data_IF_209914611234
#
_entry.id   IF_209914611234
#
_cell.length_a   1.000
_cell.length_b   1.000
_cell.length_c   1.000
_cell.angle_alpha   90.00
_cell.angle_beta   90.00
_cell.angle_gamma   90.00
#
_symmetry.space_group_name_H-M   'P 1'
#
loop_
_entity.id
_entity.type
_entity.pdbx_description
1 polymer ?
#
# COMPACT_ATOMS: atom_id res chain seq x y z
N UNK A 1 -5.29 33.25 -4.58
CA UNK A 1 -4.52 34.46 -4.06
C UNK A 1 -5.31 35.14 -2.56
N UNK A 2 -6.70 34.91 -2.20
CA UNK A 2 -6.95 35.07 -0.47
C UNK A 2 -6.57 33.98 -0.10
N UNK A 3 -7.22 32.70 -0.32
CA UNK A 3 -6.36 31.60 0.90
C UNK A 3 -5.45 31.39 0.66
N UNK A 4 -4.76 31.34 -0.22
CA UNK A 4 -3.05 31.45 -0.14
C UNK A 4 -2.42 32.58 1.00
N UNK A 5 -3.21 33.53 0.89
CA UNK A 5 -2.73 34.58 1.72
C UNK A 5 -3.40 34.42 3.12
N UNK A 6 -4.37 34.03 3.06
CA UNK A 6 -5.10 33.73 4.69
C UNK A 6 -4.16 32.42 5.67
N UNK A 7 -3.72 31.31 4.42
CA UNK A 7 -2.90 30.39 5.07
C UNK A 7 -1.65 31.06 5.60
N UNK A 8 -0.55 31.76 5.13
CA UNK A 8 0.16 32.54 5.48
C UNK A 8 0.12 32.79 6.75
N UNK A 9 -0.70 33.84 6.78
CA UNK A 9 -1.26 35.01 7.67
C UNK A 9 -1.75 34.13 9.00
N UNK A 10 -1.89 33.14 9.28
CA UNK A 10 -3.05 32.23 10.14
C UNK A 10 -1.71 31.60 10.45
N UNK A 11 -1.13 30.87 9.62
CA UNK A 11 0.05 30.16 9.91
C UNK A 11 1.24 30.82 10.58
N UNK A 12 1.37 31.91 10.57
CA UNK A 12 2.46 33.07 11.42
C UNK A 12 1.95 33.48 12.62
N UNK A 13 0.49 33.45 12.51
CA UNK A 13 -0.13 34.38 14.07
C UNK A 13 -0.29 32.64 14.79
N UNK A 14 0.85 32.68 15.80
CA UNK A 14 0.20 31.60 16.84
C UNK A 14 -0.81 32.46 18.22
N UNK A 15 -1.45 31.97 18.71
CA UNK A 15 -2.09 30.35 18.73
C UNK A 15 -3.43 30.67 17.49
N UNK A 16 -3.89 31.12 16.73
CA UNK A 16 -5.04 30.72 15.54
C UNK A 16 -5.22 29.32 15.42
N UNK A 17 -5.80 28.77 15.20
CA UNK A 17 -6.50 27.10 14.51
C UNK A 17 -6.02 27.45 13.32
N UNK A 18 -5.58 26.54 12.62
CA UNK A 18 -5.52 26.59 10.94
C UNK A 18 -6.59 25.65 10.39
N UNK A 19 -7.25 24.66 11.09
CA UNK A 19 -7.95 24.03 10.40
C UNK A 19 -9.07 24.84 9.21
N UNK A 20 -9.79 25.61 9.84
CA UNK A 20 -10.45 26.28 8.26
C UNK A 20 -9.36 26.92 7.64
N UNK A 21 -8.40 27.54 7.95
CA UNK A 21 -7.66 28.23 6.62
C UNK A 21 -6.75 26.81 5.75
N UNK A 22 -6.62 25.87 6.17
CA UNK A 22 -6.06 24.62 5.63
C UNK A 22 -7.49 24.11 4.83
N UNK A 23 -8.27 24.25 5.09
CA UNK A 23 -9.67 23.51 4.34
C UNK A 23 -10.06 24.68 3.26
N UNK A 24 -9.78 25.79 3.79
CA UNK A 24 -9.99 26.94 2.51
C UNK A 24 -8.97 27.23 1.57
N UNK A 25 -7.88 26.99 1.61
CA UNK A 25 -6.85 26.19 0.71
C UNK A 25 -6.79 25.31 -0.05
N UNK A 26 -7.46 23.84 0.73
CA UNK A 26 -7.76 22.82 -0.13
C UNK A 26 -8.83 22.84 -1.00
N UNK A 27 -10.08 23.97 -0.47
CA UNK A 27 -11.17 23.66 -1.64
C UNK A 27 -10.21 24.95 -2.55
N UNK A 28 -9.76 25.83 -2.71
CA UNK A 28 -8.85 26.83 -3.37
C UNK A 28 -8.14 25.82 -4.49
N UNK A 29 -7.50 24.71 -4.06
CA UNK A 29 -6.96 23.91 -4.76
C UNK A 29 -7.67 22.66 -5.63
N UNK A 30 -9.17 23.17 -5.15
CA UNK A 30 -10.12 22.35 -5.97
C UNK A 30 -10.24 20.42 -5.23
N UNK A 31 -9.33 20.67 -4.24
CA UNK A 31 -9.03 19.03 -3.96
C UNK A 31 -10.79 18.75 -2.99
N UNK A 32 -11.16 19.78 -2.38
CA UNK A 32 -12.43 19.10 -1.60
C UNK A 32 -13.40 20.40 -2.61
N UNK A 33 -14.65 19.59 -2.19
CA UNK A 33 -16.31 20.58 -3.05
C UNK A 33 -15.97 21.61 -1.94
N UNK A 34 -16.51 22.90 -2.40
CA UNK A 34 -16.88 23.92 -1.79
C UNK A 34 -18.13 23.66 -0.95
N UNK A 35 -17.85 24.82 -0.21
CA UNK A 35 -18.92 24.93 1.21
C UNK A 35 -20.38 25.46 0.50
N UNK A 36 -21.32 24.60 0.43
CA UNK A 36 -22.54 24.27 0.16
C UNK A 36 -23.71 25.85 0.62
N UNK A 37 -23.01 26.32 1.49
CA UNK A 37 -24.08 27.11 1.73
C UNK A 37 -23.56 28.97 1.69
N UNK A 38 -22.41 29.01 1.01
CA UNK A 38 -22.26 30.48 0.32
C UNK A 38 -22.51 30.66 -0.90
N UNK A 39 -23.37 31.66 -1.73
CA UNK A 39 -23.58 32.36 -2.95
C UNK A 39 -22.77 31.81 -3.78
N UNK A 40 -23.40 31.94 -4.98
CA UNK A 40 -23.06 30.78 -6.28
C UNK A 40 -21.76 30.91 -6.37
N UNK A 41 -20.63 30.15 -6.42
CA UNK A 41 -19.54 30.24 -6.12
C UNK A 41 -18.88 30.29 -7.86
N UNK A 42 -18.07 31.58 -7.42
CA UNK A 42 -17.71 31.96 -8.74
C UNK A 42 -16.80 30.55 -9.19
N UNK A 43 -16.93 29.70 -10.38
CA UNK A 43 -16.62 28.72 -10.66
C UNK A 43 -15.23 28.78 -10.95
N UNK A 44 -14.29 28.58 -9.84
CA UNK A 44 -13.28 27.90 -9.90
C UNK A 44 -12.04 27.82 -10.79
N UNK A 45 -11.57 28.05 -11.55
CA UNK A 45 -10.98 27.37 -12.13
C UNK A 45 -9.93 26.19 -12.51
N UNK A 46 -9.83 25.01 -12.92
CA UNK A 46 -8.28 24.33 -12.92
C UNK A 46 -6.98 24.87 -12.92
N UNK A 47 -6.90 25.91 -14.45
CA UNK A 47 -6.09 26.98 -13.76
C UNK A 47 -5.78 28.29 -13.32
N UNK A 48 -6.29 28.26 -12.17
CA UNK A 48 -6.33 29.27 -11.40
C UNK A 48 -5.49 27.98 -10.18
N UNK A 49 -6.79 27.07 -9.91
CA UNK A 49 -5.37 26.22 -9.19
C UNK A 49 -4.25 25.46 -8.86
N UNK A 50 -3.86 25.41 -10.07
CA UNK A 50 -2.86 24.77 -10.81
C UNK A 50 -1.59 25.85 -10.29
N UNK A 51 -2.32 28.03 -10.76
CA UNK A 51 -1.27 29.05 -10.29
C UNK A 51 -0.93 29.22 -9.04
N UNK A 52 -2.05 29.07 -8.52
CA UNK A 52 -2.30 28.50 -6.71
C UNK A 52 -1.09 27.78 -5.91
N UNK A 53 -1.20 26.67 -6.75
CA UNK A 53 -0.20 25.36 -6.32
C UNK A 53 1.20 26.38 -6.59
N UNK A 54 1.28 26.95 -7.68
CA UNK A 54 3.28 27.19 -8.53
C UNK A 54 3.35 28.83 -7.43
N UNK A 55 2.33 29.29 -7.59
CA UNK A 55 2.65 30.50 -6.18
C UNK A 55 3.01 30.23 -4.66
N UNK A 56 2.30 28.89 -3.86
CA UNK A 56 2.39 28.60 -3.01
C UNK A 56 3.59 28.24 -3.04
N UNK A 57 4.42 27.04 -3.69
CA UNK A 57 5.78 26.43 -4.10
C UNK A 57 6.79 27.57 -4.53
N UNK A 58 6.79 28.28 -5.27
CA UNK A 58 7.73 29.65 -5.30
C UNK A 58 8.11 30.27 -4.05
N UNK A 59 7.13 30.08 -2.88
CA UNK A 59 6.97 30.91 -2.07
C UNK A 59 8.12 29.86 -0.54
N UNK A 60 7.58 28.63 -0.53
CA UNK A 60 7.75 27.30 -0.13
C UNK A 60 7.99 25.88 -0.74
N UNK A 61 9.16 26.37 -1.34
CA UNK A 61 9.11 25.15 -2.47
C UNK A 61 10.12 23.32 -1.60
N UNK A 62 10.46 23.52 -0.89
CA UNK A 62 10.24 22.28 0.50
C UNK A 62 8.88 22.51 1.00
N UNK A 63 8.50 22.72 0.74
CA UNK A 63 7.02 22.75 2.09
C UNK A 63 7.12 23.23 3.19
N UNK A 64 8.08 24.26 3.74
CA UNK A 64 9.11 24.48 4.85
C UNK A 64 7.75 25.10 5.57
N UNK A 65 6.40 25.92 5.40
CA UNK A 65 5.06 26.13 6.26
C UNK A 65 4.68 24.82 6.81
N UNK A 66 4.10 23.50 5.78
CA UNK A 66 3.63 22.54 6.21
C UNK A 66 4.21 21.81 7.65
N UNK A 67 5.86 21.60 6.95
CA UNK A 67 6.37 20.68 7.45
C UNK A 67 6.73 21.67 8.99
N UNK A 68 6.39 22.89 9.26
CA UNK A 68 6.75 23.49 10.24
C UNK A 68 5.07 23.42 11.18
N UNK A 69 3.85 23.77 10.34
CA UNK A 69 2.26 23.76 11.26
C UNK A 69 2.01 21.97 10.97
N UNK A 70 2.95 20.93 10.52
CA UNK A 70 2.42 20.04 11.14
C UNK A 70 1.84 19.25 12.12
N UNK A 71 0.53 18.67 12.06
CA UNK A 71 -0.44 18.38 12.99
C UNK A 71 0.32 17.07 14.05
N UNK A 72 0.77 17.77 15.02
CA UNK A 72 1.24 16.91 16.14
C UNK A 72 0.26 16.19 17.14
N UNK A 73 -1.02 17.28 17.20
CA UNK A 73 -1.82 17.34 18.93
C UNK A 73 -2.91 17.75 18.66
N UNK A 74 -4.54 17.03 18.70
CA UNK A 74 -5.74 18.06 18.32
C UNK A 74 -6.23 18.47 19.95
N UNK A 75 -6.98 19.31 20.08
CA UNK A 75 -8.10 19.42 21.01
C UNK A 75 -7.74 20.86 21.56
N UNK A 76 -8.45 21.55 22.08
CA UNK A 76 -8.72 23.17 22.33
C UNK A 76 -7.39 23.53 23.02
N UNK A 77 -6.98 24.58 22.05
CA UNK A 77 -5.45 25.13 22.70
C UNK A 77 -4.42 24.70 21.47
N UNK A 78 -4.86 23.57 20.82
CA UNK A 78 -3.98 23.35 19.61
C UNK A 78 -4.20 24.45 18.55
N UNK A 79 -3.48 24.20 17.85
CA UNK A 79 -3.69 24.76 16.22
C UNK A 79 -4.08 23.74 15.30
N UNK A 80 -4.73 22.63 15.84
CA UNK A 80 -5.75 21.39 15.00
C UNK A 80 -6.84 21.35 15.80
N UNK A 81 -7.63 21.77 16.17
CA UNK A 81 -9.02 21.98 16.63
C UNK A 81 -9.65 20.18 16.26
N UNK A 82 -10.02 20.06 15.46
CA UNK A 82 -10.31 19.17 14.51
C UNK A 82 -9.53 18.15 13.99
N UNK A 83 -9.76 16.73 14.67
CA UNK A 83 -8.63 15.51 14.27
C UNK A 83 -8.90 15.53 12.49
N UNK A 84 -10.29 15.65 11.83
CA UNK A 84 -10.20 15.28 10.45
C UNK A 84 -9.70 16.58 9.58
N UNK A 85 -9.48 17.46 10.34
CA UNK A 85 -8.24 18.08 8.98
C UNK A 85 -7.06 17.80 9.10
N UNK A 86 -6.45 16.85 9.58
CA UNK A 86 -5.15 15.79 9.64
C UNK A 86 -5.13 15.46 8.35
N UNK A 87 -6.35 14.59 7.58
CA UNK A 87 -6.74 14.14 6.61
C UNK A 87 -6.94 15.13 5.23
N UNK A 88 -6.88 16.12 5.52
CA UNK A 88 -6.96 17.19 4.41
C UNK A 88 -6.04 17.85 4.69
N UNK A 89 -4.38 18.34 5.55
CA UNK A 89 -3.41 18.24 5.62
C UNK A 89 -2.76 17.56 4.79
N UNK A 90 -3.08 15.85 5.44
CA UNK A 90 -2.42 15.14 4.57
C UNK A 90 -2.45 15.42 2.70
N UNK A 91 -3.36 15.52 2.35
CA UNK A 91 -3.88 15.32 1.24
C UNK A 91 -3.62 16.53 0.41
N UNK A 92 -3.48 17.70 1.03
CA UNK A 92 -2.52 18.78 0.43
C UNK A 92 -1.11 18.86 0.15
N UNK A 93 -0.59 18.18 1.57
CA UNK A 93 0.99 18.12 1.42
C UNK A 93 1.52 17.36 -0.03
N UNK A 94 0.33 16.64 0.14
CA UNK A 94 0.76 15.25 -1.04
C UNK A 94 0.56 15.79 -2.35
N UNK A 95 -0.70 16.63 -2.55
CA UNK A 95 -1.08 17.21 -3.62
C UNK A 95 0.22 17.69 -4.14
N UNK A 96 0.76 19.00 -3.19
CA UNK A 96 1.95 19.72 -3.51
C UNK A 96 3.11 19.48 -3.83
N UNK A 97 3.36 18.04 -3.46
CA UNK A 97 4.13 17.11 -3.25
C UNK A 97 4.91 16.85 -4.84
N UNK A 98 3.51 16.23 -5.47
CA UNK A 98 3.21 16.15 -6.59
C UNK A 98 3.21 16.55 -7.61
N UNK A 99 2.58 18.25 -7.12
CA UNK A 99 3.03 18.84 -8.19
C UNK A 99 4.30 19.30 -8.29
N UNK A 100 5.16 19.45 -6.94
CA UNK A 100 6.75 19.76 -7.00
C UNK A 100 7.52 18.88 -7.85
N UNK A 101 7.33 17.91 -7.77
CA UNK A 101 7.76 16.38 -8.91
C UNK A 101 7.68 16.57 -10.09
N UNK A 102 6.48 17.85 -10.42
CA UNK A 102 6.02 18.30 -11.66
C UNK A 102 7.21 19.38 -12.11
N UNK A 103 7.37 20.51 -11.49
CA UNK A 103 7.92 21.34 -11.50
C UNK A 103 9.27 21.47 -11.58
N UNK A 104 9.68 20.95 -10.67
CA UNK A 104 11.37 20.71 -9.73
C UNK A 104 11.57 19.28 -9.08
N UNK A 105 12.29 18.16 -10.26
CA UNK A 105 12.42 17.32 -9.44
C UNK A 105 13.52 17.39 -8.28
N UNK A 106 14.31 18.41 -8.04
CA UNK A 106 15.14 18.16 -7.17
C UNK A 106 15.10 18.92 -5.78
N UNK A 107 14.09 20.11 -6.03
CA UNK A 107 12.91 20.36 -4.85
C UNK A 107 11.73 19.66 -4.27
N UNK A 108 11.36 18.54 -5.37
CA UNK A 108 10.76 17.91 -4.80
C UNK A 108 11.56 16.78 -4.08
N UNK A 109 12.14 16.25 -4.44
CA UNK A 109 13.45 15.16 -3.86
C UNK A 109 13.44 15.90 -2.03
N UNK A 110 14.08 17.12 -2.28
CA UNK A 110 14.46 18.15 -0.89
C UNK A 110 13.38 17.69 0.28
N UNK A 111 12.10 18.25 -0.82
CA UNK A 111 10.58 17.89 0.27
C UNK A 111 10.25 16.51 0.67
N UNK A 112 10.43 15.87 0.10
CA UNK A 112 10.41 14.50 0.42
C UNK A 112 11.09 13.66 1.39
N UNK A 113 12.56 14.02 1.41
CA UNK A 113 13.61 13.90 2.49
C UNK A 113 13.05 14.70 3.17
N UNK A 114 12.94 15.67 3.24
CA UNK A 114 12.26 16.54 4.35
C UNK A 114 10.73 15.74 5.60
N UNK A 115 10.27 15.02 4.65
CA UNK A 115 9.10 14.49 5.32
C UNK A 115 9.57 13.32 5.92
N UNK A 116 9.93 12.21 5.10
CA UNK A 116 10.96 11.10 5.68
C UNK A 116 11.63 11.47 6.86
N UNK A 117 12.51 12.75 6.74
CA UNK A 117 13.54 12.49 8.21
C UNK A 117 12.96 13.50 9.41
N UNK A 118 11.61 14.00 8.54
CA UNK A 118 11.18 14.77 10.07
C UNK A 118 9.79 14.36 10.82
N UNK A 119 8.98 13.34 9.43
CA UNK A 119 7.71 13.78 10.30
C UNK A 119 7.52 11.71 10.29
N UNK A 120 8.29 11.16 10.08
CA UNK A 120 7.83 9.67 10.16
C UNK A 120 7.31 8.91 11.35
N UNK A 121 7.75 9.45 12.42
CA UNK A 121 7.22 8.86 13.68
C UNK A 121 6.12 9.06 13.90
N UNK A 122 5.18 10.52 13.36
CA UNK A 122 4.63 10.91 13.63
C UNK A 122 3.50 10.57 12.32
N UNK A 123 3.61 9.99 11.25
CA UNK A 123 3.08 9.69 10.37
C UNK A 123 3.09 8.13 10.60
N UNK A 124 3.71 7.23 11.26
CA UNK A 124 3.38 6.12 12.11
C UNK A 124 2.47 5.96 13.34
N UNK A 125 2.44 7.00 14.11
CA UNK A 125 1.28 7.32 15.38
C UNK A 125 0.04 7.41 14.56
N UNK A 126 0.14 8.22 13.33
CA UNK A 126 -1.05 8.28 12.66
C UNK A 126 -2.44 7.37 11.62
N UNK A 127 -0.80 6.34 11.20
CA UNK A 127 -1.38 5.16 10.79
C UNK A 127 -1.92 3.53 11.94
N UNK A 128 -1.78 4.56 13.62
CA UNK A 128 -2.48 3.44 14.42
C UNK A 128 -3.62 3.66 14.84
N UNK A 129 -4.17 5.02 14.29
CA UNK A 129 -5.61 5.78 14.61
C UNK A 129 -6.36 4.98 14.28
N UNK A 130 -6.99 4.03 14.13
CA UNK A 130 -7.89 3.19 13.36
C UNK A 130 -9.27 3.27 13.67
N UNK A 131 -9.76 3.97 14.55
CA UNK A 131 -11.11 4.84 14.17
C UNK A 131 -11.11 5.62 13.59
N UNK A 132 -9.90 6.07 12.68
CA UNK A 132 -10.08 7.14 11.40
C UNK A 132 -9.43 6.63 10.17
N UNK A 133 -10.33 5.69 9.18
CA UNK A 133 -9.98 5.12 8.22
C UNK A 133 -9.07 6.18 7.39
N UNK A 134 -9.84 7.45 6.92
CA UNK A 134 -9.37 8.89 6.35
C UNK A 134 -7.77 8.90 6.36
N UNK A 135 -7.69 8.76 7.65
CA UNK A 135 -5.99 9.60 8.06
C UNK A 135 -5.44 8.87 7.71
N UNK A 136 -4.97 7.73 7.58
CA UNK A 136 -4.37 6.48 7.61
C UNK A 136 -4.08 6.42 5.80
N UNK A 137 -5.52 6.03 5.22
CA UNK A 137 -5.93 6.19 4.00
C UNK A 137 -4.23 7.54 3.30
N UNK A 138 -4.62 8.65 3.41
CA UNK A 138 -4.11 9.69 3.41
C UNK A 138 -2.59 9.94 3.81
N UNK A 139 -2.41 9.09 4.74
CA UNK A 139 -0.60 8.97 4.92
C UNK A 139 -0.10 7.81 4.66
N UNK A 140 -0.86 6.61 3.81
CA UNK A 140 -0.68 5.61 2.59
C UNK A 140 -0.34 6.37 1.37
N UNK A 141 -1.18 7.55 1.07
CA UNK A 141 -1.24 7.87 -0.32
C UNK A 141 0.22 8.74 -0.09
N UNK A 142 0.80 10.08 0.62
CA UNK A 142 1.23 10.32 1.30
C UNK A 142 2.67 9.42 1.08
N UNK A 143 3.20 8.58 1.95
CA UNK A 143 3.98 7.58 1.63
C UNK A 143 4.28 7.39 0.35
N UNK A 144 3.23 7.01 -0.34
CA UNK A 144 3.68 6.22 -1.62
C UNK A 144 3.90 7.18 -2.81
N UNK A 145 3.75 8.46 -2.55
CA UNK A 145 3.99 10.11 -3.52
C UNK A 145 5.13 10.13 -2.86
N UNK A 146 5.98 10.15 -1.84
CA UNK A 146 6.95 10.31 -1.40
C UNK A 146 8.00 9.21 -1.68
N UNK A 147 7.63 7.60 -1.38
CA UNK A 147 8.90 6.45 -2.00
C UNK A 147 8.84 6.78 -3.68
N UNK A 148 7.70 7.18 -4.68
CA UNK A 148 8.16 8.21 -5.82
C UNK A 148 8.60 8.87 -6.29
N UNK A 149 8.97 9.87 -5.65
CA UNK A 149 9.65 11.44 -5.77
C UNK A 149 11.03 11.10 -6.48
N UNK A 150 11.44 9.64 -5.75
CA UNK A 150 13.38 9.50 -6.12
C UNK A 150 13.48 8.56 -5.62
N UNK A 151 14.79 7.49 -6.20
CA UNK A 151 15.26 6.46 -5.42
C UNK A 151 15.94 6.62 -4.33
N UNK A 152 16.77 7.61 -3.98
CA UNK A 152 17.23 8.38 -2.85
C UNK A 152 16.23 8.31 -1.48
N UNK A 153 15.13 9.22 -2.05
CA UNK A 153 13.89 9.52 -1.47
C UNK A 153 13.08 7.86 -0.58
N UNK A 154 13.26 6.93 -1.72
CA UNK A 154 12.24 5.29 -1.58
C UNK A 154 13.23 4.85 -0.74
N UNK A 155 14.92 5.06 -0.42
CA UNK A 155 15.89 3.85 -0.18
C UNK A 155 15.85 5.18 1.47
N UNK A 156 15.54 6.48 1.71
CA UNK A 156 16.26 6.93 3.18
C UNK A 156 14.49 6.04 3.80
N UNK A 157 12.91 6.27 3.36
CA UNK A 157 12.11 5.74 3.48
C UNK A 157 12.23 4.69 4.07
N UNK A 158 12.72 3.32 3.32
CA UNK A 158 13.09 2.17 3.40
C UNK A 158 13.72 1.54 5.06
N UNK A 159 14.74 2.92 5.16
CA UNK A 159 15.81 3.20 6.11
C UNK A 159 15.49 3.51 7.57
N UNK A 160 14.02 4.28 7.36
CA UNK A 160 13.76 5.25 8.68
C UNK A 160 12.44 4.82 9.20
N UNK A 161 11.61 4.19 8.13
CA UNK A 161 10.08 3.35 8.94
C UNK A 161 9.96 2.23 9.46
N UNK A 162 9.35 2.28 10.28
CA UNK A 162 9.18 0.77 11.07
C UNK A 162 8.31 0.28 10.28
N UNK A 163 8.16 -0.80 9.38
CA UNK A 163 7.92 -1.94 8.77
C UNK A 163 6.80 -3.05 9.34
N UNK A 164 7.72 -3.31 10.98
CA UNK A 164 7.40 -4.23 11.60
C UNK A 164 6.05 -3.78 12.56
N UNK A 165 5.59 -2.54 12.63
CA UNK A 165 5.06 -1.74 13.70
C UNK A 165 3.18 -2.67 13.57
N UNK A 166 2.90 -2.87 14.30
CA UNK A 166 1.64 -3.54 14.24
C UNK A 166 0.62 -3.14 13.44
N UNK A 167 0.51 -1.76 13.52
CA UNK A 167 -0.60 -0.57 12.83
C UNK A 167 -0.18 -1.30 11.06
N UNK A 168 1.22 -1.20 10.88
CA UNK A 168 1.42 -0.86 9.41
C UNK A 168 1.04 -2.37 8.71
N UNK A 169 1.21 -3.69 9.47
CA UNK A 169 1.30 -5.21 9.46
C UNK A 169 -0.36 -5.32 9.43
N UNK A 170 -0.99 -4.60 10.16
CA UNK A 170 -2.61 -4.97 9.91
C UNK A 170 -3.11 -4.36 8.12
N UNK A 171 -2.75 -3.02 7.94
CA UNK A 171 -3.01 -2.41 6.40
C UNK A 171 -3.16 -3.42 5.15
N UNK A 172 -2.31 -4.67 5.54
CA UNK A 172 -1.82 -5.71 4.48
C UNK A 172 -3.52 -6.86 4.20
N UNK A 173 -4.57 -6.39 5.45
CA UNK A 173 -5.41 -7.13 5.11
C UNK A 173 -6.93 -6.00 5.41
N UNK A 174 -6.35 -4.96 6.09
CA UNK A 174 -7.70 -4.15 6.43
C UNK A 174 -7.98 -3.74 5.44
N UNK A 175 -9.67 -3.69 5.60
CA UNK A 175 -10.77 -3.03 4.58
C UNK A 175 -11.36 -2.32 4.70
N UNK A 176 -12.17 -1.22 4.05
CA UNK A 176 -13.32 -0.62 5.02
C UNK A 176 -14.39 -1.69 4.87
N UNK A 177 -14.66 -1.96 6.07
CA UNK A 177 -16.37 -2.29 6.38
C UNK A 177 -17.38 -1.08 6.12
N UNK A 178 -18.20 -1.69 4.69
CA UNK A 178 -19.72 -0.79 4.63
C UNK A 178 -20.10 -0.54 5.96
N UNK A 179 -20.04 0.31 6.41
CA UNK A 179 -21.14 0.95 7.72
C UNK A 179 -22.36 0.77 7.58
N UNK A 180 -22.86 -0.30 7.74
CA UNK A 180 -24.05 -0.31 8.21
C UNK A 180 -24.36 1.05 8.74
N UNK A 181 -26.09 1.22 8.31
CA UNK A 181 -26.64 2.71 8.91
C UNK A 181 -27.00 2.71 9.74
N UNK A 182 -25.62 3.35 10.76
CA UNK A 182 -26.15 3.96 12.24
C UNK A 182 -26.70 5.42 11.74
N UNK A 183 -27.87 5.78 12.52
CA UNK A 183 -28.74 6.82 11.43
C UNK A 183 -28.10 7.82 12.45
N UNK A 184 -26.89 8.20 12.70
CA UNK A 184 -26.86 9.59 13.91
C UNK A 184 -25.59 10.23 13.57
N UNK A 185 -25.02 10.62 12.16
CA UNK A 185 -24.54 11.73 11.89
C UNK A 185 -24.56 12.09 10.89
N UNK A 186 -25.88 13.02 10.22
CA UNK A 186 -25.26 13.41 8.47
C UNK A 186 -25.02 14.81 8.23
N UNK A 187 -23.80 14.52 8.93
CA UNK A 187 -22.74 16.32 8.27
C UNK A 187 -21.40 15.87 8.13
N UNK A 188 -20.89 14.72 7.85
CA UNK A 188 -19.97 14.31 7.09
C UNK A 188 -20.32 13.50 6.04
N UNK A 189 -19.74 14.27 5.15
CA UNK A 189 -19.88 13.88 3.41
C UNK A 189 -19.92 12.66 3.26
N UNK A 190 -20.99 12.02 2.15
CA UNK A 190 -20.97 10.67 1.81
C UNK A 190 -19.77 10.98 0.58
N UNK A 191 -18.33 10.47 1.28
CA UNK A 191 -17.48 9.91 0.79
C UNK A 191 -16.85 8.86 0.27
N UNK A 192 -16.60 8.51 -1.06
CA UNK A 192 -16.71 6.99 -1.80
C UNK A 192 -16.11 5.82 -0.39
N UNK A 193 -16.54 5.22 -0.59
CA UNK A 193 -15.65 4.33 0.07
C UNK A 193 -14.22 3.83 0.06
N UNK A 194 -13.26 4.70 1.60
CA UNK A 194 -12.38 4.36 1.45
C UNK A 194 -11.31 3.01 1.51
N UNK A 195 -10.52 2.59 -0.03
CA UNK A 195 -9.71 1.14 -0.06
C UNK A 195 -8.66 1.09 0.66
N UNK A 196 -8.48 1.24 1.87
CA UNK A 196 -7.16 1.16 2.36
C UNK A 196 -6.21 -0.17 1.86
N UNK A 197 -6.55 -0.83 1.63
CA UNK A 197 -6.43 -1.99 1.14
C UNK A 197 -5.51 -1.60 0.05
N UNK A 198 -6.43 -1.11 -1.20
CA UNK A 198 -5.90 -0.91 -2.59
C UNK A 198 -4.57 0.59 -2.40
N UNK A 199 -4.47 1.32 -1.64
CA UNK A 199 -3.73 2.32 -1.25
C UNK A 199 -2.47 1.40 -0.43
N UNK A 200 -2.79 0.97 0.62
CA UNK A 200 -1.53 -0.44 1.28
C UNK A 200 -0.72 -0.65 -0.33
N UNK A 201 -1.71 -1.17 -1.42
CA UNK A 201 -0.81 -2.14 -2.59
C UNK A 201 -0.41 -1.25 -3.60
N UNK A 202 -0.58 -0.34 -3.72
CA UNK A 202 0.33 1.05 -4.27
C UNK A 202 1.62 1.46 -3.57
N UNK A 203 1.68 1.09 -2.45
CA UNK A 203 3.03 1.76 -1.58
C UNK A 203 3.38 0.19 -1.90
N UNK A 204 3.41 -0.67 -1.52
CA UNK A 204 4.38 -2.32 -1.51
C UNK A 204 4.59 -1.99 -3.13
N UNK A 205 3.88 -1.67 -4.26
CA UNK A 205 3.93 -2.12 -5.61
C UNK A 205 4.69 -0.61 -5.77
N UNK A 206 5.31 0.39 -5.42
CA UNK A 206 6.09 1.59 -5.74
C UNK A 206 7.35 0.75 -4.99
N UNK A 207 7.28 0.55 -3.98
CA UNK A 207 8.30 -0.28 -3.30
C UNK A 207 9.52 -1.21 -4.44
N UNK A 208 8.15 -1.90 -4.91
CA UNK A 208 8.64 -3.41 -5.28
C UNK A 208 9.10 -2.93 -7.01
N UNK A 209 8.52 -2.13 -7.42
CA UNK A 209 9.07 -1.34 -8.62
C UNK A 209 10.62 -0.31 -8.80
N UNK A 210 10.25 0.24 -7.24
CA UNK A 210 11.69 0.96 -7.29
C UNK A 210 12.99 0.22 -7.93
N UNK A 211 13.99 1.15 -9.14
CA UNK A 211 15.29 0.65 -9.56
C UNK A 211 15.99 0.62 -8.74
N UNK A 212 16.28 1.36 -7.47
CA UNK A 212 17.42 1.10 -6.20
C UNK A 212 17.41 -0.51 -5.56
N UNK A 213 18.66 -0.98 -5.55
CA UNK A 213 18.96 -2.53 -5.60
C UNK A 213 17.83 -2.81 -4.03
N UNK A 214 18.92 -1.60 -3.39
CA UNK A 214 18.47 -1.92 -1.92
C UNK A 214 17.07 -1.78 -1.40
N UNK A 215 16.56 -0.67 -1.71
CA UNK A 215 15.17 -1.18 -2.12
C UNK A 215 14.27 -2.02 -2.43
N UNK A 216 14.26 -2.46 -3.37
CA UNK A 216 14.25 -3.84 -4.17
C UNK A 216 14.38 -5.48 -3.03
N UNK A 217 15.72 -5.11 -3.30
CA UNK A 217 15.55 -6.33 -2.12
C UNK A 217 15.46 -6.31 -0.31
N UNK A 218 15.14 -4.87 -0.04
CA UNK A 218 14.01 -5.12 1.26
C UNK A 218 12.75 -5.32 0.44
N UNK A 219 12.18 -5.08 -0.39
CA UNK A 219 10.82 -5.48 -0.63
C UNK A 219 10.25 -6.81 -0.88
N UNK A 220 11.46 -7.28 -1.41
CA UNK A 220 10.91 -9.03 -2.04
C UNK A 220 11.98 -9.63 -1.01
N UNK A 221 12.44 -9.75 0.07
CA UNK A 221 13.51 -10.79 0.77
C UNK A 221 12.68 -11.53 2.13
N UNK A 222 13.07 -12.51 2.40
CA UNK A 222 11.98 -13.47 3.20
C UNK A 222 11.46 -12.54 4.16
N UNK A 223 10.33 -12.60 4.42
CA UNK A 223 9.35 -11.78 5.20
C UNK A 223 9.17 -10.15 4.73
N UNK A 224 9.24 -10.18 3.52
CA UNK A 224 9.78 -8.64 2.99
C UNK A 224 8.10 -8.13 2.83
N UNK A 225 7.60 -6.66 2.70
CA UNK A 225 6.93 -6.05 2.55
C UNK A 225 5.83 -6.59 0.91
N UNK A 226 6.40 -7.23 -0.05
CA UNK A 226 6.15 -7.76 -1.27
C UNK A 226 5.55 -9.00 -1.23
N UNK A 227 5.66 -9.63 -0.42
CA UNK A 227 4.95 -11.20 -0.19
C UNK A 227 3.88 -10.87 0.66
N UNK A 228 3.34 -9.96 1.41
CA UNK A 228 2.39 -9.51 2.12
C UNK A 228 1.36 -9.39 1.05
N UNK A 229 1.24 -8.94 -0.02
CA UNK A 229 0.21 -8.49 -0.71
C UNK A 229 -0.48 -9.61 -1.39
N UNK A 230 -0.18 -10.93 -1.19
CA UNK A 230 -0.91 -12.15 -0.91
C UNK A 230 -1.93 -12.24 -0.25
N UNK A 231 -2.06 -11.98 0.88
CA UNK A 231 -2.87 -11.83 1.66
C UNK A 231 -4.03 -11.37 1.84
N UNK A 232 -5.01 -12.21 1.98
CA UNK A 232 -6.70 -11.67 2.16
C UNK A 232 -6.92 -11.58 0.92
N UNK A 233 -6.18 -11.92 -0.44
CA UNK A 233 -6.53 -11.67 -1.68
C UNK A 233 -7.84 -11.88 -2.37
N UNK A 234 -8.24 -13.11 -1.91
CA UNK A 234 -10.27 -13.73 -2.11
C UNK A 234 -11.08 -12.34 -2.13
N UNK A 235 -10.73 -11.78 -1.59
CA UNK A 235 -12.09 -10.02 -0.74
C UNK A 235 -11.58 -9.03 -2.03
N UNK A 236 -10.57 -9.13 -2.48
CA UNK A 236 -9.96 -8.01 -3.82
C UNK A 236 -11.11 -7.96 -4.62
N UNK A 237 -11.08 -6.70 -5.31
CA UNK A 237 -11.89 -6.54 -6.53
C UNK A 237 -10.68 -6.73 -7.70
N UNK A 238 -11.97 -7.29 -8.93
CA UNK A 238 -11.25 -7.75 -10.12
C UNK A 238 -10.08 -6.52 -10.92
N UNK A 239 -10.14 -5.41 -10.75
CA UNK A 239 -9.61 -3.83 -11.14
C UNK A 239 -8.49 -4.24 -10.19
N UNK A 240 -8.58 -4.60 -9.07
CA UNK A 240 -7.58 -4.20 -7.99
C UNK A 240 -6.37 -5.84 -8.24
N UNK A 241 -7.17 -6.83 -8.28
CA UNK A 241 -6.63 -8.41 -8.91
C UNK A 241 -5.66 -8.05 -10.30
N UNK A 242 -6.33 -7.65 -10.77
CA UNK A 242 -5.68 -7.45 -12.34
C UNK A 242 -4.49 -6.29 -12.16
N UNK A 243 -4.67 -5.14 -11.29
CA UNK A 243 -3.54 -4.16 -11.39
C UNK A 243 -2.37 -5.00 -10.57
N UNK A 244 -2.84 -5.75 -9.39
CA UNK A 244 -1.65 -6.35 -8.79
C UNK A 244 -0.70 -7.09 -9.44
N UNK A 245 -1.43 -8.27 -10.14
CA UNK A 245 -1.25 -8.99 -11.00
C UNK A 245 0.01 -9.02 -12.06
N UNK A 246 -0.88 -8.01 -12.83
CA UNK A 246 -0.40 -6.96 -14.06
C UNK A 246 1.30 -6.63 -13.59
N UNK A 247 0.95 -5.91 -12.76
CA UNK A 247 2.45 -5.17 -12.00
C UNK A 247 3.35 -6.34 -11.56
N UNK A 248 2.72 -7.31 -10.54
CA UNK A 248 3.96 -7.81 -10.00
C UNK A 248 4.66 -8.73 -10.92
N UNK A 249 3.86 -9.36 -11.79
CA UNK A 249 3.92 -9.75 -13.00
C UNK A 249 5.03 -9.68 -13.96
N UNK A 250 4.97 -8.15 -14.15
CA UNK A 250 5.98 -7.00 -14.58
C UNK A 250 6.99 -7.07 -14.03
N UNK A 251 7.50 -6.53 -12.99
CA UNK A 251 8.14 -6.00 -11.82
C UNK A 251 8.82 -7.07 -11.00
N UNK A 252 8.37 -8.03 -11.24
CA UNK A 252 8.81 -9.56 -10.33
C UNK A 252 9.04 -11.31 -11.58
N UNK A 253 7.96 -10.79 -11.52
CA UNK A 253 8.02 -12.55 -12.22
C UNK A 253 8.66 -12.69 -14.09
N UNK A 254 8.12 -11.95 -14.88
CA UNK A 254 9.49 -11.66 -16.34
C UNK A 254 10.07 -10.78 -16.01
N UNK A 255 10.63 -10.59 -15.08
CA UNK A 255 11.80 -9.41 -14.87
C UNK A 255 13.26 -10.19 -15.06
N UNK A 256 14.06 -9.95 -15.58
CA UNK A 256 15.66 -11.05 -15.74
C UNK A 256 16.39 -10.17 -14.65
N UNK A 257 16.42 -9.49 -14.57
CA UNK A 257 17.31 -8.43 -13.63
C UNK A 257 16.70 -9.08 -12.31
N UNK A 258 15.48 -9.85 -11.65
CA UNK A 258 14.65 -10.56 -10.19
C UNK A 258 16.15 -11.62 -10.17
N UNK A 259 16.45 -12.15 -9.61
CA UNK A 259 16.82 -13.98 -9.01
C UNK A 259 15.61 -14.50 -9.12
N UNK A 260 15.74 -15.63 -9.77
CA UNK A 260 14.80 -16.81 -8.99
C UNK A 260 14.59 -16.90 -7.54
N UNK A 261 15.85 -16.86 -6.90
CA UNK A 261 15.31 -16.85 -5.63
C UNK A 261 14.11 -15.97 -4.61
N UNK A 262 14.57 -14.33 -5.01
CA UNK A 262 13.38 -13.61 -4.91
C UNK A 262 12.54 -13.85 -5.52
N UNK A 263 12.17 -14.61 -6.76
CA UNK A 263 10.82 -14.65 -6.90
C UNK A 263 10.24 -15.71 -6.89
N UNK A 264 10.59 -16.30 -5.93
CA UNK A 264 10.40 -18.03 -5.18
C UNK A 264 10.28 -17.27 -3.22
N UNK A 265 10.85 -16.26 -2.94
CA UNK A 265 10.20 -15.47 -1.97
C UNK A 265 8.46 -14.76 -2.14
N UNK A 266 8.80 -14.03 -3.15
CA UNK A 266 7.55 -12.94 -3.14
C UNK A 266 6.48 -14.12 -3.70
N UNK A 267 6.64 -14.88 -4.87
CA UNK A 267 5.56 -16.10 -5.02
C UNK A 267 6.23 -17.10 -4.58
N UNK A 268 5.50 -17.38 -2.95
CA UNK A 268 5.69 -18.67 -2.03
C UNK A 268 4.46 -19.25 -2.12
N UNK A 269 4.57 -20.32 -1.30
CA UNK A 269 3.15 -20.97 -0.63
C UNK A 269 1.97 -20.85 -0.41
N UNK A 270 1.90 -19.56 -0.27
CA UNK A 270 0.95 -18.56 0.36
C UNK A 270 0.52 -17.89 -0.53
N UNK A 271 1.06 -17.36 -1.64
CA UNK A 271 0.58 -17.02 -3.26
C UNK A 271 -0.02 -18.04 -3.61
N UNK A 272 0.28 -19.63 -3.92
CA UNK A 272 -0.02 -20.28 -4.78
C UNK A 272 -1.47 -20.43 -4.29
N UNK A 273 -1.74 -20.97 -2.73
CA UNK A 273 -2.54 -20.79 -2.10
C UNK A 273 -4.06 -20.39 -2.08
N UNK A 274 -3.21 -18.88 -2.01
CA UNK A 274 -4.23 -17.57 -2.17
C UNK A 274 -4.77 -17.35 -3.39
N UNK A 275 -3.96 -17.73 -4.95
CA UNK A 275 -4.29 -17.60 -6.19
C UNK A 275 -5.43 -18.84 -6.86
N UNK A 276 -5.07 -20.04 -5.95
CA UNK A 276 -6.00 -21.06 -6.12
C UNK A 276 -7.49 -21.21 -5.77
N UNK A 277 -7.63 -20.40 -4.44
CA UNK A 277 -8.59 -19.81 -4.05
C UNK A 277 -9.58 -19.24 -4.83
N UNK A 278 -8.70 -18.29 -5.52
CA UNK A 278 -9.60 -17.15 -6.15
C UNK A 278 -10.15 -18.21 -7.52
N UNK A 279 -9.94 -19.13 -7.98
CA UNK A 279 -10.45 -20.13 -8.97
C UNK A 279 -12.24 -20.88 -8.23
N UNK A 280 -12.22 -21.03 -7.22
CA UNK A 280 -13.26 -21.43 -6.58
C UNK A 280 -14.41 -20.59 -6.32
N UNK A 281 -13.68 -18.94 -6.43
CA UNK A 281 -14.86 -17.76 -6.27
C UNK A 281 -16.08 -17.89 -7.21
N UNK A 282 -17.33 -18.12 -6.74
CA UNK A 282 -18.04 -18.02 -7.45
C UNK A 282 -18.63 -16.44 -7.84
N UNK A 283 -19.09 -16.24 -9.06
CA UNK A 283 -19.47 -15.27 -9.60
C UNK A 283 -18.98 -14.67 -10.56
N UNK A 284 -17.57 -14.57 -10.95
CA UNK A 284 -16.63 -13.99 -11.83
C UNK A 284 -15.59 -14.55 -12.45
N UNK A 285 -15.85 -14.96 -13.94
CA UNK A 285 -15.39 -15.68 -14.91
C UNK A 285 -13.61 -14.88 -15.12
N UNK A 286 -14.05 -13.22 -14.53
CA UNK A 286 -12.65 -12.58 -15.17
C UNK A 286 -11.69 -13.46 -13.72
N UNK A 287 -11.93 -13.26 -12.77
CA UNK A 287 -11.33 -13.49 -11.70
C UNK A 287 -10.44 -14.81 -12.21
N UNK A 288 -11.42 -15.59 -12.09
CA UNK A 288 -10.86 -17.15 -12.55
C UNK A 288 -9.29 -17.26 -13.54
N UNK A 289 -10.07 -16.57 -14.86
CA UNK A 289 -9.03 -16.37 -16.09
C UNK A 289 -7.66 -15.53 -15.55
N UNK A 290 -7.93 -14.29 -14.62
CA UNK A 290 -6.61 -13.40 -14.02
C UNK A 290 -5.92 -14.67 -12.60
N UNK A 291 -6.14 -15.70 -12.25
CA UNK A 291 -6.10 -16.31 -11.49
C UNK A 291 -5.15 -17.90 -12.00
N UNK A 292 -5.68 -17.69 -13.31
CA UNK A 292 -5.21 -18.97 -14.08
C UNK A 292 -4.13 -18.21 -14.78
N UNK A 293 -4.06 -17.59 -15.46
CA UNK A 293 -2.63 -16.47 -16.16
C UNK A 293 -2.18 -16.47 -14.98
N UNK A 294 -1.89 -16.11 -13.61
CA UNK A 294 -0.85 -16.14 -12.81
C UNK A 294 -0.12 -18.05 -13.03
N UNK A 295 -1.10 -18.43 -12.81
CA UNK A 295 -1.00 -20.06 -12.30
C UNK A 295 0.06 -20.64 -13.61
N UNK A 296 -0.47 -20.45 -14.61
CA UNK A 296 0.33 -20.90 -16.29
C UNK A 296 1.75 -20.28 -16.29
N UNK A 297 1.64 -19.08 -15.72
CA UNK A 297 2.95 -18.12 -16.06
C UNK A 297 4.23 -18.88 -14.68
N UNK A 298 3.93 -19.29 -13.16
CA UNK A 298 4.22 -19.86 -11.87
C UNK A 298 4.25 -21.52 -12.56
N UNK A 299 3.72 -21.83 -13.57
CA UNK A 299 4.19 -23.51 -13.35
C UNK A 299 4.21 -24.38 -14.74
N UNK A 300 3.64 -23.42 -15.97
CA UNK A 300 3.69 -23.89 -17.04
C UNK A 300 4.49 -23.15 -18.37
N UNK A 301 4.58 -21.95 -18.22
CA UNK A 301 5.38 -21.04 -19.25
C UNK A 301 6.58 -21.74 -19.05
N UNK A 302 7.36 -21.51 -20.47
CA UNK A 302 9.03 -21.80 -20.44
C UNK A 302 10.29 -21.25 -19.26
N UNK A 303 9.61 -20.40 -18.72
CA UNK A 303 10.24 -19.67 -17.49
C UNK A 303 9.49 -19.90 -15.94
N UNK A 304 8.70 -20.76 -16.40
CA UNK A 304 7.91 -21.57 -14.89
C UNK A 304 9.15 -21.43 -13.71
N UNK A 305 8.57 -20.63 -12.68
CA UNK A 305 9.00 -20.41 -11.27
C UNK A 305 9.28 -21.73 -10.60
N UNK A 306 7.90 -22.38 -10.76
CA UNK A 306 7.92 -24.12 -9.87
C UNK A 306 8.13 -25.17 -11.04
N UNK A 307 9.05 -26.09 -10.85
CA UNK A 307 8.81 -27.59 -11.84
C UNK A 307 8.17 -28.58 -10.89
N UNK A 308 6.97 -28.66 -11.51
CA UNK A 308 6.05 -29.73 -10.92
C UNK A 308 6.80 -30.77 -11.51
N UNK A 309 7.30 -32.04 -10.73
CA UNK A 309 8.38 -33.25 -10.79
C UNK A 309 6.92 -34.40 -11.63
N UNK A 310 7.17 -34.58 -12.57
CA UNK A 310 5.83 -35.28 -13.47
C UNK A 310 5.28 -36.67 -12.94
N UNK A 311 6.71 -37.54 -11.52
CA UNK A 311 6.22 -38.55 -10.58
C UNK A 311 5.53 -37.56 -9.46
N UNK A 312 5.48 -36.34 -8.89
CA UNK A 312 4.72 -36.34 -7.72
C UNK A 312 2.73 -36.00 -8.35
N UNK A 313 2.85 -35.47 -9.77
CA UNK A 313 1.78 -35.43 -10.24
C UNK A 313 1.26 -36.54 -10.58
N UNK A 314 1.51 -37.29 -11.07
CA UNK A 314 1.11 -39.04 -10.90
C UNK A 314 0.71 -39.75 -9.52
N UNK A 315 1.41 -39.26 -8.74
CA UNK A 315 1.19 -39.66 -7.18
C UNK A 315 -0.34 -39.20 -7.03
N UNK A 316 -0.11 -38.05 -6.99
CA UNK A 316 -1.81 -37.21 -6.54
C UNK A 316 -3.09 -37.68 -7.70
N UNK A 317 -2.59 -37.63 -9.20
CA UNK A 317 -3.42 -38.69 -10.00
C UNK A 317 -3.96 -40.57 -9.31
N UNK A 318 -2.54 -41.13 -9.57
CA UNK A 318 -3.16 -42.21 -8.84
C UNK A 318 -3.50 -42.57 -7.79
N UNK A 319 -3.59 -41.69 -6.43
CA UNK A 319 -3.70 -41.72 -5.40
C UNK A 319 -5.34 -41.28 -4.93
N UNK A 320 -5.77 -40.74 -6.18
CA UNK A 320 -7.29 -40.13 -6.23
C UNK A 320 -8.24 -41.81 -6.80
N UNK A 321 -7.24 -42.33 -8.00
CA UNK A 321 -7.79 -43.89 -8.42
C UNK A 321 -7.45 -45.24 -7.50
N UNK A 322 -6.67 -44.75 -6.68
CA UNK A 322 -6.82 -46.10 -5.88
C UNK A 322 -7.83 -46.15 -4.39
N UNK A 323 -8.45 -45.09 -4.04
CA UNK A 323 -9.07 -44.89 -2.97
C UNK A 323 -10.76 -45.39 -3.03
N UNK A 324 -10.60 -46.48 -3.96
CA UNK A 324 -11.81 -46.59 -3.88
C UNK A 324 -11.88 -48.95 -3.93
N UNK A 325 -10.75 -49.42 -4.10
CA UNK A 325 -10.33 -50.74 -3.82
C UNK A 325 -9.23 -51.00 -3.20
N UNK A 326 -9.70 -51.86 -1.84
CA UNK A 326 -9.08 -52.41 -0.74
C UNK A 326 -8.11 -51.68 0.42
N UNK A 327 -9.23 -50.80 1.07
CA UNK A 327 -8.98 -51.31 2.68
C UNK A 327 -9.02 -52.17 2.56
N UNK A 328 -8.46 -53.72 3.04
CA UNK A 328 -8.12 -54.30 4.00
C UNK A 328 -7.28 -55.14 3.75
N UNK A 329 -6.53 -55.58 5.25
CA UNK A 329 -5.54 -56.28 5.14
C UNK A 329 -3.75 -55.41 4.48
N UNK A 330 -3.46 -55.17 5.37
CA UNK A 330 -2.03 -55.85 6.09
C UNK A 330 -0.91 -54.86 6.62
N UNK A 331 -1.44 -53.87 7.53
CA UNK A 331 -0.68 -53.57 8.49
C UNK A 331 -0.53 -54.88 10.33
N UNK A 332 0.01 -55.58 9.60
CA UNK A 332 0.91 -56.63 11.05
C UNK A 332 1.95 -57.10 10.82
N UNK A 333 3.19 -57.28 10.43
CA UNK A 333 4.38 -58.40 11.20
C UNK A 333 4.66 -59.16 10.08
N UNK A 334 5.90 -58.68 10.38
CA UNK A 334 7.38 -59.59 9.88
C UNK A 334 8.28 -59.27 9.37
N UNK A 335 9.92 -58.98 9.65
CA UNK A 335 10.18 -59.18 11.16
C UNK A 335 11.35 -58.03 11.27
N UNK A 336 10.94 -58.01 12.78
CA UNK A 336 12.41 -57.59 13.26
C UNK A 336 13.86 -58.56 13.42
N UNK A 337 14.68 -58.25 13.25
CA UNK A 337 15.80 -58.54 14.09
C UNK A 337 17.09 -58.96 13.25
N UNK A 338 18.11 -58.39 13.27
CA UNK A 338 19.86 -58.47 13.23
C UNK A 338 20.14 -58.44 11.85
N UNK A 339 21.79 -58.00 11.61
CA UNK A 339 22.77 -57.41 12.21
C UNK A 339 23.51 -56.90 11.77
N UNK A 340 24.21 -56.00 11.97
CA UNK A 340 25.77 -55.30 11.60
C UNK A 340 25.70 -54.11 10.21
N UNK A 341 26.26 -53.27 10.71
CA UNK A 341 27.47 -52.47 10.11
C UNK A 341 26.68 -51.14 9.05
N UNK A 342 27.21 -49.85 10.11
CA UNK A 342 27.48 -48.94 9.92
C UNK A 342 27.08 -47.52 9.55
N UNK A 343 27.68 -46.34 9.82
CA UNK A 343 27.70 -45.07 9.53
C UNK A 343 26.35 -44.10 9.46
N UNK A 344 26.20 -43.96 10.66
CA UNK A 344 25.83 -42.62 10.66
C UNK A 344 26.31 -41.17 10.22
N UNK A 345 26.28 -40.33 9.49
CA UNK A 345 26.88 -38.90 9.98
C UNK A 345 25.71 -37.77 8.97
N UNK A 346 25.38 -37.19 10.05
CA UNK A 346 23.93 -35.86 9.88
C UNK A 346 24.81 -34.87 9.00
N UNK A 347 23.87 -34.02 8.49
CA UNK A 347 24.18 -32.79 7.81
C UNK A 347 22.84 -32.09 7.85
N UNK A 348 22.86 -31.46 8.77
CA UNK A 348 22.26 -29.78 9.19
C UNK A 348 22.48 -28.76 8.35
#
# INVERSE_FOLDING_TARGET
MAALRELLLTAERTPQPLDDAILSFARSLLLYPPATNTSPPIPLSQDDASSLSHQFLAIHPQGELFLRVWPENHGAGSRYEKRDSFAIFLHVVTHLLQVQQQLDAAQAEAFALRVVREKMVQLEKLLSWSDKPWIEFRVLELMTAVTKVSTVTAREFVRVFNFQCPAFVKLATRRWKKSEEDGHDKTIEKHAPVQLRAVYVNLVLALTACPDKSVHRFAMKEGGVTASLFKSVDDDSIEMLTTLFTRLGKTVLHNDDVERKSKLVVYNGTCVHQVLALLHMEGDASVRDTALGVLNALFFEDSALYVVPQKQALRLFLSKTSAQSDEEAITSRVYAVSDSDACRDNWW
#
